data_IF_578483814280
#
_entry.id   IF_578483814280
#
_cell.length_a   1.000
_cell.length_b   1.000
_cell.length_c   1.000
_cell.angle_alpha   90.00
_cell.angle_beta   90.00
_cell.angle_gamma   90.00
#
_symmetry.space_group_name_H-M   'P 1'
#
loop_
_entity.id
_entity.type
_entity.pdbx_description
1 polymer ?
#
# COMPACT_ATOMS: atom_id res chain seq x y z
N UNK A 1 -23.82 1.81 -35.58
CA UNK A 1 -23.74 0.19 -34.99
C UNK A 1 -22.59 -0.43 -34.71
N UNK A 2 -21.93 -0.59 -34.27
CA UNK A 2 -20.31 -0.99 -33.99
C UNK A 2 -20.59 -1.77 -32.74
N UNK A 3 -20.00 -3.09 -32.97
CA UNK A 3 -20.40 -4.67 -32.29
C UNK A 3 -19.09 -4.03 -31.17
N UNK A 4 -20.05 -5.14 -29.48
CA UNK A 4 -19.65 -4.97 -28.64
C UNK A 4 -18.95 -6.35 -28.45
N UNK A 5 -17.49 -5.89 -28.84
CA UNK A 5 -16.85 -7.62 -28.50
C UNK A 5 -16.51 -7.48 -26.71
N UNK A 6 -17.30 -8.51 -26.23
CA UNK A 6 -17.39 -9.20 -25.37
C UNK A 6 -15.57 -9.88 -25.04
N UNK A 7 -14.75 -8.81 -24.34
CA UNK A 7 -13.59 -9.14 -24.15
C UNK A 7 -13.78 -9.95 -22.91
N UNK A 8 -14.20 -11.17 -22.56
CA UNK A 8 -14.01 -12.31 -21.72
C UNK A 8 -12.08 -11.63 -21.14
N UNK A 9 -12.09 -11.03 -20.38
CA UNK A 9 -10.56 -11.33 -19.20
C UNK A 9 -10.38 -12.06 -18.46
N UNK A 10 -10.00 -12.98 -18.99
CA UNK A 10 -9.03 -14.32 -18.52
C UNK A 10 -9.15 -13.48 -17.05
N UNK A 11 -9.40 -13.82 -16.12
CA UNK A 11 -8.85 -12.91 -14.47
C UNK A 11 -8.08 -13.48 -13.95
N UNK A 12 -6.41 -12.95 -14.03
CA UNK A 12 -5.50 -13.24 -13.62
C UNK A 12 -5.67 -14.50 -12.23
N UNK A 13 -5.47 -15.55 -12.12
CA UNK A 13 -5.66 -16.55 -11.18
C UNK A 13 -5.16 -15.67 -9.60
N UNK A 14 -6.42 -15.22 -9.00
CA UNK A 14 -5.90 -14.04 -7.21
C UNK A 14 -5.05 -15.03 -6.71
N UNK A 15 -4.78 -16.37 -6.55
CA UNK A 15 -3.99 -17.13 -5.78
C UNK A 15 -2.53 -16.86 -5.99
N UNK A 16 -2.16 -16.20 -7.39
CA UNK A 16 -0.67 -16.21 -7.95
C UNK A 16 0.24 -15.44 -5.90
N UNK A 17 -0.87 -14.44 -5.63
CA UNK A 17 -0.13 -13.19 -4.83
C UNK A 17 -0.35 -14.05 -3.12
N UNK A 18 -1.04 -14.70 -3.14
CA UNK A 18 -1.20 -15.19 -1.74
C UNK A 18 -0.21 -16.04 -1.37
N UNK A 19 1.05 -16.72 -1.56
CA UNK A 19 2.27 -16.89 -1.59
C UNK A 19 3.28 -16.24 -1.99
N UNK A 20 3.81 -15.25 -0.76
CA UNK A 20 4.77 -14.72 -0.76
C UNK A 20 5.43 -15.18 0.70
N UNK A 21 5.62 -15.99 0.95
CA UNK A 21 6.33 -16.84 2.24
C UNK A 21 7.75 -16.73 2.50
N UNK A 22 8.44 -16.15 1.74
CA UNK A 22 9.49 -14.84 1.95
C UNK A 22 9.76 -14.42 2.45
N UNK A 23 10.59 -13.38 3.46
CA UNK A 23 10.66 -12.20 3.84
C UNK A 23 10.84 -11.18 2.62
N UNK A 24 10.33 -10.40 2.29
CA UNK A 24 10.66 -9.15 1.40
C UNK A 24 11.76 -8.21 2.03
N UNK A 25 12.73 -8.68 1.66
CA UNK A 25 14.05 -8.22 1.97
C UNK A 25 14.52 -6.45 1.75
N UNK A 26 13.45 -5.83 1.49
CA UNK A 26 14.24 -4.46 1.13
C UNK A 26 14.93 -3.28 2.25
N UNK A 27 14.36 -3.86 3.69
CA UNK A 27 15.27 -3.47 4.29
C UNK A 27 16.52 -4.04 5.16
N UNK A 28 16.44 -5.35 4.73
CA UNK A 28 17.46 -5.83 5.22
C UNK A 28 19.11 -4.83 5.40
N UNK A 29 19.97 -5.13 6.38
CA UNK A 29 21.02 -4.73 6.71
C UNK A 29 20.51 -3.26 7.35
N UNK A 30 19.50 -2.71 8.27
CA UNK A 30 19.45 -1.87 8.95
C UNK A 30 19.67 -2.06 10.18
N UNK A 31 20.74 -1.50 11.18
CA UNK A 31 20.71 -1.24 12.48
C UNK A 31 19.40 -0.45 13.16
N UNK A 32 19.21 -1.08 14.31
CA UNK A 32 17.60 -0.44 15.17
C UNK A 32 18.26 0.57 15.39
N UNK A 33 19.47 0.51 16.50
CA UNK A 33 19.88 1.57 16.78
C UNK A 33 20.14 2.66 16.52
N UNK A 34 20.56 3.02 15.43
CA UNK A 34 20.87 3.75 14.16
C UNK A 34 19.86 4.50 13.99
N UNK A 35 18.30 3.82 13.43
CA UNK A 35 17.08 4.31 13.28
C UNK A 35 16.46 5.54 14.52
N UNK A 36 16.56 4.40 15.69
CA UNK A 36 15.85 5.28 16.77
C UNK A 36 16.41 6.17 16.76
N UNK A 37 18.24 6.25 16.92
CA UNK A 37 18.99 7.64 17.15
C UNK A 37 18.57 8.45 16.21
N UNK A 38 18.41 8.27 14.72
CA UNK A 38 18.32 9.23 13.87
C UNK A 38 17.08 9.92 13.79
N UNK A 39 15.72 8.94 14.35
CA UNK A 39 14.24 9.28 14.77
C UNK A 39 14.03 10.44 15.52
N UNK A 40 15.08 10.35 16.41
CA UNK A 40 15.12 11.06 17.84
C UNK A 40 15.79 12.57 17.01
N UNK A 41 16.55 12.68 16.13
CA UNK A 41 17.13 13.69 15.63
C UNK A 41 16.23 14.69 14.41
N UNK A 42 16.06 14.01 13.75
CA UNK A 42 15.41 14.00 12.25
C UNK A 42 13.46 14.04 12.33
N UNK A 43 12.83 13.76 13.21
CA UNK A 43 11.70 13.33 13.24
C UNK A 43 10.97 14.37 14.22
N UNK A 44 9.93 15.21 13.55
CA UNK A 44 8.77 15.84 14.57
C UNK A 44 8.42 15.08 15.35
N UNK A 45 8.36 15.24 16.71
CA UNK A 45 7.73 14.89 17.44
C UNK A 45 6.29 14.95 18.18
N UNK A 46 5.41 14.14 17.18
CA UNK A 46 3.88 14.47 17.02
C UNK A 46 2.98 13.12 17.62
N UNK A 47 2.50 13.20 19.02
CA UNK A 47 2.05 12.28 20.09
C UNK A 47 2.28 10.87 20.41
N UNK A 48 2.09 10.05 20.89
CA UNK A 48 2.77 9.17 21.51
C UNK A 48 4.53 8.87 21.80
N UNK A 49 5.03 7.92 22.46
CA UNK A 49 6.47 7.66 21.91
C UNK A 49 6.33 6.61 20.92
N UNK A 50 7.67 6.76 20.47
CA UNK A 50 7.60 6.03 18.83
C UNK A 50 8.26 4.60 19.34
N UNK A 51 7.28 3.78 18.93
CA UNK A 51 7.82 2.10 19.29
C UNK A 51 9.54 1.93 19.08
N UNK A 52 9.60 1.48 19.90
CA UNK A 52 11.57 1.20 19.50
C UNK A 52 11.56 -0.14 18.52
N UNK A 53 10.88 -1.19 18.21
CA UNK A 53 11.42 -1.86 17.22
C UNK A 53 10.41 -1.11 15.76
N UNK A 54 11.35 -1.71 15.22
CA UNK A 54 11.74 -1.29 13.22
C UNK A 54 10.66 -2.43 13.21
N UNK A 55 9.98 -1.75 12.27
CA UNK A 55 8.58 -2.58 11.69
C UNK A 55 9.10 -3.10 9.91
N UNK A 56 9.37 -4.06 9.59
CA UNK A 56 10.32 -4.44 8.31
C UNK A 56 9.42 -4.48 6.89
N UNK A 57 8.45 -5.29 7.33
CA UNK A 57 6.94 -6.34 6.86
C UNK A 57 5.75 -5.84 7.63
N UNK A 58 4.98 -5.98 6.49
CA UNK A 58 3.51 -6.19 6.92
C UNK A 58 2.42 -7.04 5.77
N UNK A 59 1.95 -7.71 6.50
CA UNK A 59 1.26 -8.67 5.63
C UNK A 59 -0.19 -9.37 6.19
N UNK A 60 -1.16 -9.02 5.62
CA UNK A 60 -2.99 -9.56 6.06
C UNK A 60 -2.87 -8.63 7.26
N UNK A 61 -3.08 -9.41 8.18
CA UNK A 61 -3.68 -8.61 9.99
C UNK A 61 -2.51 -8.61 10.61
N UNK A 62 -1.25 -8.63 9.86
CA UNK A 62 0.10 -8.91 10.80
C UNK A 62 0.98 -8.04 10.56
N UNK A 63 1.92 -7.57 11.41
CA UNK A 63 2.89 -6.86 11.18
C UNK A 63 4.09 -7.81 11.78
N UNK A 64 5.60 -7.57 11.41
CA UNK A 64 7.24 -8.28 11.30
C UNK A 64 7.70 -7.08 11.93
N UNK A 65 8.22 -7.02 12.86
CA UNK A 65 9.89 -6.11 13.32
C UNK A 65 11.04 -7.23 12.58
N UNK A 66 12.02 -6.04 12.66
CA UNK A 66 13.24 -6.56 12.22
C UNK A 66 13.93 -7.41 12.82
N UNK A 67 13.28 -7.86 14.46
CA UNK A 67 13.99 -8.98 15.41
C UNK A 67 13.18 -10.11 14.84
N UNK A 68 12.09 -10.26 14.06
CA UNK A 68 11.30 -12.03 13.67
C UNK A 68 10.35 -12.10 14.27
N UNK A 69 9.73 -10.80 15.08
CA UNK A 69 8.92 -11.12 15.81
C UNK A 69 7.32 -10.62 14.87
N UNK A 70 6.08 -11.80 14.87
CA UNK A 70 4.87 -11.18 14.57
C UNK A 70 4.31 -10.77 15.54
N UNK A 71 3.81 -9.79 14.62
CA UNK A 71 2.43 -8.88 15.86
C UNK A 71 1.61 -8.68 14.97
N UNK A 72 0.31 -9.15 15.98
CA UNK A 72 -1.41 -9.15 15.25
C UNK A 72 -1.40 -7.55 15.54
N UNK A 73 -2.23 -6.97 13.82
CA UNK A 73 -2.17 -5.97 14.08
C UNK A 73 -4.13 -5.42 14.01
N UNK A 74 -4.52 -5.42 15.64
CA UNK A 74 -5.65 -5.16 15.65
C UNK A 74 -6.12 -4.01 15.63
N UNK A 75 -5.73 -3.33 15.15
CA UNK A 75 -6.34 -1.67 15.30
C UNK A 75 -6.17 -1.19 13.64
N UNK A 76 -6.32 -2.14 12.73
CA UNK A 76 -6.21 -2.34 11.24
C UNK A 76 -5.04 -1.26 10.60
N UNK A 77 -4.11 -1.00 11.25
CA UNK A 77 -3.28 0.17 11.24
C UNK A 77 -3.71 1.27 12.32
N UNK A 78 -4.10 2.74 11.19
CA UNK A 78 -4.36 3.87 11.89
C UNK A 78 -6.38 3.51 11.44
N UNK A 79 -6.90 2.39 11.85
CA UNK A 79 -8.02 2.47 11.41
C UNK A 79 -8.46 1.89 10.05
N UNK A 80 -7.54 2.06 9.18
CA UNK A 80 -7.58 2.38 7.87
C UNK A 80 -7.33 1.06 7.14
N UNK A 81 -6.66 -0.37 7.22
CA UNK A 81 -6.75 -1.61 6.54
C UNK A 81 -7.43 -2.49 6.62
N UNK A 82 -8.88 -1.78 5.89
CA UNK A 82 -9.60 -3.42 5.95
C UNK A 82 -9.83 -4.50 5.59
N UNK A 83 -8.93 -4.45 4.14
CA UNK A 83 -8.33 -5.40 3.21
C UNK A 83 -7.06 -6.07 4.29
N UNK A 84 -6.71 -5.68 5.01
CA UNK A 84 -5.22 -5.97 5.55
C UNK A 84 -3.83 -5.13 4.87
N UNK A 85 -2.98 -5.73 4.97
CA UNK A 85 -1.23 -4.84 4.81
C UNK A 85 -1.78 -5.99 3.15
N UNK A 86 -1.30 -5.46 2.08
CA UNK A 86 -0.82 -5.90 1.19
C UNK A 86 -1.60 -6.65 0.35
N UNK A 87 -3.15 -6.43 0.06
CA UNK A 87 -3.94 -7.06 -0.41
C UNK A 87 -3.51 -7.44 -1.79
N UNK A 88 -3.68 -8.27 -2.44
CA UNK A 88 -3.12 -8.53 -3.84
C UNK A 88 -3.82 -7.29 -4.92
N UNK A 89 -5.35 -7.19 -4.53
CA UNK A 89 -5.81 -6.88 -6.32
C UNK A 89 -5.68 -4.92 -5.99
N UNK A 90 -5.44 -4.40 -4.43
CA UNK A 90 -4.92 -3.29 -4.24
C UNK A 90 -3.51 -3.17 -4.81
N UNK A 91 -2.52 -3.88 -4.94
CA UNK A 91 -0.58 -4.32 -4.82
C UNK A 91 -1.27 -3.85 -6.78
N UNK A 92 -1.95 -4.52 -7.21
CA UNK A 92 -2.32 -5.10 -8.45
C UNK A 92 -2.82 -3.23 -9.20
N UNK A 93 -3.81 -3.08 -8.37
CA UNK A 93 -4.41 -1.78 -9.35
C UNK A 93 -3.26 -0.70 -8.78
N UNK A 94 -3.02 -0.19 -8.10
CA UNK A 94 -1.56 0.68 -7.63
C UNK A 94 -0.64 0.97 -8.66
N UNK A 95 -0.13 -0.87 -8.68
CA UNK A 95 0.98 -0.59 -9.77
C UNK A 95 0.58 -0.15 -10.63
N UNK A 96 -0.52 -0.48 -11.35
CA UNK A 96 -1.25 -0.72 -13.04
C UNK A 96 -1.14 1.41 -13.34
N UNK A 97 -1.71 1.44 -11.78
CA UNK A 97 -2.09 2.97 -12.05
C UNK A 97 -0.70 3.64 -12.00
N UNK A 98 0.35 3.38 -11.17
CA UNK A 98 1.63 4.31 -11.03
C UNK A 98 2.43 3.88 -12.39
N UNK A 99 2.28 2.89 -13.00
CA UNK A 99 3.41 2.61 -14.45
C UNK A 99 2.12 3.69 -15.97
N UNK A 100 1.22 3.63 -15.51
CA UNK A 100 0.14 4.63 -16.90
C UNK A 100 -0.51 5.96 -16.43
N UNK A 101 -1.14 5.93 -14.86
CA UNK A 101 -1.43 7.27 -15.12
C UNK A 101 -1.57 7.63 -13.46
N UNK A 102 -0.41 8.27 -12.54
CA UNK A 102 -0.25 8.45 -11.44
C UNK A 102 -1.25 10.04 -10.92
N UNK A 103 -0.21 10.96 -11.63
CA UNK A 103 -0.79 12.05 -10.77
C UNK A 103 -1.13 13.31 -12.35
N UNK A 104 -2.41 14.19 -12.07
CA UNK A 104 -2.45 14.73 -13.28
C UNK A 104 -3.07 16.33 -13.09
N UNK A 105 -2.68 17.50 -13.58
CA UNK A 105 -3.50 18.80 -12.63
C UNK A 105 -4.29 18.65 -13.32
N UNK A 106 -5.67 18.90 -12.59
CA UNK A 106 -7.01 19.46 -12.30
C UNK A 106 -7.33 19.41 -13.57
N UNK A 107 -6.88 20.28 -14.47
CA UNK A 107 -7.30 20.65 -15.93
C UNK A 107 -7.37 19.71 -16.91
N UNK A 108 -6.46 19.02 -16.94
CA UNK A 108 -6.73 17.64 -17.15
C UNK A 108 -7.43 16.75 -17.49
N UNK A 109 -8.20 16.44 -18.69
CA UNK A 109 -9.86 15.45 -18.17
C UNK A 109 -8.93 14.06 -18.69
N UNK A 110 -8.85 12.95 -17.69
CA UNK A 110 -8.91 11.78 -17.46
C UNK A 110 -10.22 10.82 -18.75
N UNK A 111 -9.78 9.56 -18.56
CA UNK A 111 -10.56 8.79 -19.81
C UNK A 111 -11.90 8.92 -19.31
N UNK A 112 -13.11 8.72 -20.12
CA UNK A 112 -14.38 8.84 -19.45
C UNK A 112 -14.65 8.12 -18.38
N UNK A 113 -13.99 6.48 -17.98
CA UNK A 113 -13.96 5.61 -17.11
C UNK A 113 -13.51 6.36 -16.11
N UNK A 114 -12.91 6.94 -16.14
CA UNK A 114 -12.25 7.41 -14.23
C UNK A 114 -13.38 8.93 -14.25
N UNK A 115 -13.57 9.59 -15.36
CA UNK A 115 -14.14 10.72 -14.95
C UNK A 115 -15.65 10.18 -14.15
N UNK A 116 -16.32 9.03 -14.35
CA UNK A 116 -17.03 8.26 -13.84
C UNK A 116 -16.81 7.72 -12.51
N UNK A 117 -16.30 7.77 -11.90
CA UNK A 117 -15.39 7.85 -10.67
C UNK A 117 -15.49 8.62 -10.13
N UNK A 118 -16.44 9.45 -9.47
CA UNK A 118 -16.65 11.28 -9.24
C UNK A 118 -16.00 12.08 -8.83
N UNK A 119 -15.33 12.25 -10.24
CA UNK A 119 -14.60 13.30 -10.44
C UNK A 119 -15.42 14.81 -10.06
N UNK A 120 -15.74 15.13 -8.78
CA UNK A 120 -16.81 16.49 -8.90
C UNK A 120 -15.85 17.30 -8.09
N UNK A 121 -15.38 18.24 -8.85
CA UNK A 121 -14.64 19.41 -8.84
C UNK A 121 -15.70 20.21 -7.70
N UNK A 122 -14.13 19.81 -6.26
CA UNK A 122 -14.30 20.51 -5.01
C UNK A 122 -13.60 21.55 -6.10
N UNK A 123 -14.66 22.80 -5.84
CA UNK A 123 -14.04 24.28 -6.00
C UNK A 123 -14.48 24.30 -4.44
N UNK A 124 -12.70 24.72 -4.14
CA UNK A 124 -12.48 25.95 -3.28
C UNK A 124 -11.92 26.97 -4.10
#
# INVERSE_FOLDING_TARGET
MAPASTMHADSPDVNTFAKHDAPLSLYQGVCQKDLVAKSKKYLLHFGPEIVRDVIVEARCTYIYTGSGHKVLDWTFGQMSCLLGHGHPEIVRVITAHAIHLDHLFRIYLPSPRLSAMGCHSVLL
#
